data_IF_554111596447
#
_entry.id   IF_554111596447
#
_cell.length_a   1.000
_cell.length_b   1.000
_cell.length_c   1.000
_cell.angle_alpha   90.00
_cell.angle_beta   90.00
_cell.angle_gamma   90.00
#
_symmetry.space_group_name_H-M   'P 1'
#
loop_
_entity.id
_entity.type
_entity.pdbx_description
1 polymer ?
#
# COMPACT_ATOMS: atom_id res chain seq x y z
N UNK A 1 -18.95 9.86 5.31
CA UNK A 1 -17.38 9.21 4.83
C UNK A 1 -16.77 10.36 3.93
N UNK A 2 -15.59 10.36 4.84
CA UNK A 2 -14.88 11.85 3.69
C UNK A 2 -14.12 11.02 3.23
N UNK A 3 -14.16 10.83 1.97
CA UNK A 3 -12.94 10.87 0.96
C UNK A 3 -12.06 11.48 0.63
N UNK A 4 -10.96 11.71 0.86
CA UNK A 4 -9.77 12.55 0.67
C UNK A 4 -8.96 12.45 -0.61
N UNK A 5 -8.67 12.97 -1.21
CA UNK A 5 -8.05 12.46 -2.25
C UNK A 5 -6.87 12.65 -2.25
N UNK A 6 -5.48 12.24 -1.46
CA UNK A 6 -4.53 12.62 -1.02
C UNK A 6 -3.57 12.81 -2.30
N UNK A 7 -3.65 14.05 -3.07
CA UNK A 7 -3.20 13.78 -4.18
C UNK A 7 -1.33 14.61 -3.87
N UNK A 8 -0.91 15.10 -2.84
CA UNK A 8 0.58 15.52 -2.29
C UNK A 8 0.92 14.17 -2.26
N UNK A 9 0.46 13.04 -1.83
CA UNK A 9 1.53 11.57 -1.22
C UNK A 9 2.25 10.98 -2.82
N UNK A 10 1.44 11.37 -4.01
CA UNK A 10 2.61 11.12 -5.15
C UNK A 10 3.25 11.95 -5.68
N UNK A 11 4.78 11.84 -5.38
CA UNK A 11 5.58 13.28 -6.42
C UNK A 11 5.38 12.43 -7.81
N UNK A 12 3.97 12.79 -8.32
CA UNK A 12 4.22 13.18 -9.61
C UNK A 12 3.97 11.67 -10.59
N UNK A 13 4.00 10.39 -10.17
CA UNK A 13 4.29 9.54 -11.37
C UNK A 13 2.59 9.12 -11.27
N UNK A 14 1.97 9.80 -12.80
CA UNK A 14 0.71 10.22 -13.46
C UNK A 14 -0.02 8.41 -13.31
N UNK A 15 0.70 7.55 -13.36
CA UNK A 15 -0.08 6.35 -13.50
C UNK A 15 -0.03 5.57 -12.21
N UNK A 16 0.01 5.97 -10.85
CA UNK A 16 -0.50 4.89 -9.53
C UNK A 16 -1.80 6.00 -9.53
N UNK A 17 -2.64 5.08 -8.85
CA UNK A 17 -3.79 5.67 -8.34
C UNK A 17 -4.21 5.30 -6.91
N UNK A 18 -3.84 6.25 -6.22
CA UNK A 18 -3.71 5.67 -4.70
C UNK A 18 -5.55 6.80 -3.73
N UNK A 19 -5.95 6.07 -2.72
CA UNK A 19 -6.89 6.28 -2.25
C UNK A 19 -6.66 6.28 -1.10
N UNK A 20 -7.13 7.37 -0.07
CA UNK A 20 -7.26 7.07 1.64
C UNK A 20 -8.32 7.95 2.31
N UNK A 21 -8.95 6.71 2.99
CA UNK A 21 -9.75 7.11 3.68
C UNK A 21 -10.05 7.07 4.98
N UNK A 22 -10.45 7.75 6.19
CA UNK A 22 -10.50 7.98 7.14
C UNK A 22 -12.00 7.47 7.22
N UNK A 23 -11.98 6.08 8.32
CA UNK A 23 -12.90 5.24 9.00
C UNK A 23 -13.41 5.23 10.41
N UNK A 24 -13.99 4.03 10.61
CA UNK A 24 -14.40 3.81 12.18
C UNK A 24 -13.88 2.37 12.14
N UNK A 25 -13.20 1.89 12.40
CA UNK A 25 -12.72 0.38 12.55
C UNK A 25 -13.05 0.18 13.92
N UNK A 26 -13.49 -0.80 14.64
CA UNK A 26 -14.00 -1.40 15.76
C UNK A 26 -14.19 -0.42 16.43
N UNK A 27 -14.66 1.07 16.44
CA UNK A 27 -14.98 2.11 16.95
C UNK A 27 -13.82 3.07 16.60
N UNK A 28 -12.49 2.67 16.60
CA UNK A 28 -11.41 3.77 16.57
C UNK A 28 -11.34 4.71 15.54
N UNK A 29 -11.16 5.41 15.28
CA UNK A 29 -10.43 6.23 13.88
C UNK A 29 -9.20 5.61 13.55
N UNK A 30 -9.23 5.39 11.97
CA UNK A 30 -8.50 4.83 11.40
C UNK A 30 -8.28 5.11 9.64
N UNK A 31 -7.21 5.00 9.30
CA UNK A 31 -7.11 5.23 7.56
C UNK A 31 -6.92 4.24 6.94
N UNK A 32 -7.90 3.79 5.86
CA UNK A 32 -7.44 2.77 5.13
C UNK A 32 -6.69 3.25 3.74
N UNK A 33 -5.26 3.03 3.19
CA UNK A 33 -4.59 3.20 2.03
C UNK A 33 -4.53 2.36 1.15
N UNK A 34 -5.37 2.62 0.05
CA UNK A 34 -5.41 1.30 -1.28
C UNK A 34 -4.68 2.22 -2.17
N UNK A 35 -3.68 1.31 -3.11
CA UNK A 35 -2.76 1.66 -3.92
C UNK A 35 -3.21 1.02 -4.94
N UNK A 36 -3.49 1.60 -6.21
CA UNK A 36 -3.39 0.49 -7.46
C UNK A 36 -3.04 0.69 -8.30
N UNK A 37 -2.30 -0.63 -8.22
CA UNK A 37 -0.63 -0.90 -9.35
C UNK A 37 -1.04 -1.22 -10.99
N UNK A 38 -0.99 -0.35 -11.93
CA UNK A 38 -1.56 -0.72 -12.91
C UNK A 38 -0.44 -1.91 -14.18
N UNK A 39 0.60 -1.62 -13.87
CA UNK A 39 1.85 -2.32 -14.42
C UNK A 39 2.48 -3.67 -13.14
N UNK A 40 2.67 -4.47 -14.58
CA UNK A 40 3.50 -5.80 -13.96
C UNK A 40 5.03 -5.50 -13.84
N UNK A 41 5.30 -4.45 -14.00
CA UNK A 41 7.23 -3.89 -14.20
C UNK A 41 7.44 -4.32 -12.90
N UNK A 42 8.61 -5.33 -12.48
CA UNK A 42 8.96 -5.73 -11.09
C UNK A 42 9.72 -4.03 -10.81
N UNK A 43 9.12 -3.38 -10.16
CA UNK A 43 9.72 -2.18 -9.57
C UNK A 43 10.45 -2.63 -8.20
N UNK A 44 11.42 -2.29 -8.23
CA UNK A 44 12.70 -3.27 -7.51
C UNK A 44 12.10 -2.15 -5.76
N UNK A 45 11.53 -1.67 -5.55
CA UNK A 45 11.08 -0.83 -4.36
C UNK A 45 9.86 -0.56 -4.11
N UNK A 46 8.79 -1.22 -4.54
CA UNK A 46 7.51 -1.38 -4.61
C UNK A 46 7.16 -1.39 -3.07
N UNK A 47 7.50 -2.17 -2.14
CA UNK A 47 7.11 -2.30 -0.88
C UNK A 47 7.91 -1.40 0.01
N UNK A 48 8.92 -0.81 -0.55
CA UNK A 48 9.59 0.46 0.54
C UNK A 48 8.10 1.91 0.28
N UNK A 49 8.02 2.07 -1.21
CA UNK A 49 7.29 2.76 -1.37
C UNK A 49 6.12 2.95 -0.97
N UNK A 50 5.33 1.67 -0.65
CA UNK A 50 4.01 1.25 0.06
C UNK A 50 4.15 2.07 1.71
N UNK A 51 5.92 1.24 2.25
CA UNK A 51 5.68 1.80 4.18
C UNK A 51 6.00 3.63 3.58
N UNK A 52 6.20 4.43 2.50
CA UNK A 52 6.38 5.49 2.27
C UNK A 52 5.06 6.28 2.84
N UNK A 53 4.07 5.84 1.75
CA UNK A 53 2.86 6.17 1.66
C UNK A 53 2.19 6.26 3.09
N UNK A 54 2.42 5.05 4.02
CA UNK A 54 2.07 4.43 5.14
C UNK A 54 2.72 5.40 6.20
N UNK A 55 4.11 5.84 6.31
CA UNK A 55 4.56 6.29 7.14
C UNK A 55 4.45 7.82 7.26
N UNK A 56 4.01 8.61 6.13
CA UNK A 56 3.38 9.88 5.75
C UNK A 56 2.04 10.43 6.52
N UNK A 57 1.44 9.22 5.99
CA UNK A 57 -0.21 9.17 6.52
C UNK A 57 -0.03 8.95 7.95
N UNK A 58 0.70 8.12 8.73
CA UNK A 58 0.93 7.39 9.91
C UNK A 58 1.33 8.60 10.95
N UNK A 59 2.44 9.49 10.11
CA UNK A 59 3.15 10.52 10.59
C UNK A 59 2.27 11.89 10.58
N UNK A 60 1.70 12.09 10.11
CA UNK A 60 0.81 13.47 9.90
C UNK A 60 -0.45 13.93 10.92
N UNK A 61 -1.48 12.25 11.03
CA UNK A 61 -2.49 12.02 11.52
C UNK A 61 -2.38 11.66 12.82
N UNK A 62 -1.22 10.97 13.68
CA UNK A 62 -0.93 9.78 14.66
C UNK A 62 -2.19 9.04 15.25
N UNK A 63 -3.08 8.56 13.26
CA UNK A 63 -3.97 7.14 13.75
C UNK A 63 -3.17 5.83 12.88
N UNK A 64 -3.86 4.46 13.45
CA UNK A 64 -3.84 3.27 12.62
C UNK A 64 -3.97 3.36 11.37
N UNK A 65 -3.14 3.00 10.30
CA UNK A 65 -2.84 3.28 8.82
C UNK A 65 -3.46 1.82 8.18
N UNK A 66 -4.58 1.39 7.80
CA UNK A 66 -4.34 -0.42 7.28
C UNK A 66 -3.84 -0.10 5.59
N UNK A 67 -2.40 -0.71 4.70
CA UNK A 67 -2.07 -0.79 3.83
C UNK A 67 -2.93 -1.61 3.02
N UNK A 68 -3.13 -1.61 2.02
CA UNK A 68 -3.42 -2.46 0.62
C UNK A 68 -3.02 -2.23 -0.32
N UNK A 69 -2.57 -2.60 -1.11
CA UNK A 69 -2.62 -3.02 -2.43
C UNK A 69 -3.29 -3.65 -3.87
N UNK A 70 -3.87 -2.93 -4.27
CA UNK A 70 -4.25 -4.23 -5.91
C UNK A 70 -3.51 -3.63 -7.33
N UNK A 71 -3.30 -5.14 -7.14
CA UNK A 71 -1.79 -5.14 -8.61
C UNK A 71 -3.42 -5.92 -9.41
N UNK A 72 -3.37 -4.71 -11.07
CA UNK A 72 -4.27 -4.88 -11.56
C UNK A 72 -3.80 -5.47 -13.08
N UNK A 73 -2.96 -5.85 -13.12
CA UNK A 73 -2.12 -6.70 -14.37
C UNK A 73 -2.31 -7.81 -14.50
N UNK A 74 -2.60 -8.34 -16.10
CA UNK A 74 -2.81 -9.57 -16.26
C UNK A 74 -1.35 -10.55 -15.50
N UNK A 75 -0.23 -10.53 -16.23
CA UNK A 75 0.82 -11.32 -16.18
C UNK A 75 2.13 -10.64 -15.29
N UNK A 76 2.89 -11.25 -14.81
CA UNK A 76 2.79 -12.79 -14.58
C UNK A 76 2.12 -13.35 -13.59
N UNK A 77 1.70 -14.11 -13.43
CA UNK A 77 0.95 -14.81 -12.70
C UNK A 77 1.69 -15.43 -11.65
N UNK A 78 2.59 -14.69 -10.86
CA UNK A 78 2.98 -14.92 -9.43
C UNK A 78 2.75 -14.18 -8.20
N UNK A 79 2.72 -14.81 -7.41
CA UNK A 79 2.78 -13.79 -5.84
C UNK A 79 3.63 -12.39 -6.01
N UNK A 80 3.06 -11.72 -5.38
CA UNK A 80 3.87 -10.38 -5.28
C UNK A 80 4.15 -10.25 -3.86
N UNK A 81 5.17 -9.31 -3.29
CA UNK A 81 5.75 -9.33 -2.22
C UNK A 81 4.48 -8.77 -1.60
N UNK A 82 4.53 -8.84 -0.05
CA UNK A 82 3.52 -8.57 0.82
C UNK A 82 4.08 -8.04 2.33
N UNK A 83 5.63 -7.29 2.11
CA UNK A 83 6.17 -7.00 2.97
C UNK A 83 7.46 -6.38 2.56
N UNK A 84 7.51 -5.52 3.42
CA UNK A 84 9.06 -4.36 3.33
C UNK A 84 9.77 -5.16 4.57
N UNK A 85 10.49 -4.94 4.63
CA UNK A 85 11.71 -5.24 5.67
C UNK A 85 13.42 -4.60 5.31
N UNK A 86 13.77 -3.93 6.60
CA UNK A 86 15.00 -3.59 6.79
C UNK A 86 15.04 -4.49 8.00
N UNK A 87 16.42 -5.19 7.54
CA UNK A 87 17.33 -5.82 8.48
C UNK A 87 18.63 -5.38 8.31
N UNK A 88 19.31 -5.93 9.60
CA UNK A 88 21.16 -5.23 9.69
C UNK A 88 21.33 -6.89 10.59
N UNK A 89 22.80 -7.32 10.10
CA UNK A 89 23.20 -8.24 10.25
C UNK A 89 22.74 -8.88 11.97
N UNK A 90 22.91 -8.66 12.83
CA UNK A 90 22.08 -8.45 14.09
C UNK A 90 20.54 -8.71 14.70
N UNK A 91 20.00 -7.53 13.50
CA UNK A 91 18.20 -7.22 13.89
C UNK A 91 17.85 -6.83 12.48
N UNK A 92 16.70 -7.23 12.79
CA UNK A 92 15.59 -6.53 12.02
C UNK A 92 14.79 -5.12 12.85
N UNK A 93 14.86 -4.23 11.94
CA UNK A 93 14.22 -2.75 12.68
C UNK A 93 13.15 -2.90 12.27
N UNK A 94 12.71 -3.09 11.09
CA UNK A 94 11.65 -2.85 10.55
C UNK A 94 10.91 -4.22 10.24
N UNK A 95 9.57 -4.67 10.20
CA UNK A 95 9.35 -5.25 9.26
C UNK A 95 7.51 -4.66 9.42
N UNK A 96 7.54 -4.20 8.01
CA UNK A 96 5.90 -3.63 7.50
C UNK A 96 5.48 -4.75 6.70
N UNK A 97 4.15 -5.09 7.30
CA UNK A 97 3.21 -5.77 6.49
C UNK A 97 2.35 -4.78 5.69
N UNK A 98 1.75 -5.63 4.55
CA UNK A 98 0.49 -5.19 3.80
C UNK A 98 0.06 -6.20 3.40
N UNK A 99 -1.48 -5.52 2.82
CA UNK A 99 -2.47 -6.47 2.25
C UNK A 99 -2.24 -6.35 0.69
N UNK A 100 -2.40 -7.77 -0.05
CA UNK A 100 -1.94 -7.71 -1.12
C UNK A 100 -3.22 -8.58 -1.90
N UNK A 101 -3.49 -7.97 -3.01
CA UNK A 101 -5.24 -8.25 -3.60
C UNK A 101 -4.17 -8.25 -5.49
N UNK A 102 -4.38 -9.82 -5.76
CA UNK A 102 -3.17 -9.78 -7.28
C UNK A 102 -5.04 -10.22 -7.87
N UNK A 103 -5.57 -9.61 -8.26
CA UNK A 103 -6.54 -9.08 -9.59
C UNK A 103 -6.74 -10.65 -10.13
N UNK A 104 -5.06 -10.74 -11.01
CA UNK A 104 -4.98 -12.06 -12.13
C UNK A 104 -4.96 -13.46 -11.19
N UNK A 105 -4.67 -13.32 -10.00
CA UNK A 105 -4.65 -14.50 -9.21
C UNK A 105 -6.16 -15.23 -8.71
N UNK A 106 -7.57 -13.94 -8.76
CA UNK A 106 -8.68 -14.70 -8.24
C UNK A 106 -9.47 -14.91 -9.07
N UNK A 107 -10.50 -15.87 -8.89
CA UNK A 107 -11.36 -16.49 -9.58
C UNK A 107 -12.33 -15.83 -10.43
N UNK A 108 -12.47 -14.92 -10.76
CA UNK A 108 -13.14 -13.10 -11.39
C UNK A 108 -13.59 -13.69 -12.85
N UNK A 109 -15.00 -14.32 -13.17
CA UNK A 109 -15.94 -14.47 -14.27
C UNK A 109 -16.52 -13.07 -14.56
#
# INVERSE_FOLDING_TARGET
MDKELFTDLTSGEKHEADLVMKVKMLGEASFILIHLENQAKPQLQFGKRMFHYFARIHAKYDLPVYPIVIFSYDAPQRPEPQSYVVAFPNKTVLQFDYTVIQLNQLSWR
#
